data_IF_333198833579
#
_entry.id   IF_333198833579
#
_cell.length_a   1.000
_cell.length_b   1.000
_cell.length_c   1.000
_cell.angle_alpha   90.00
_cell.angle_beta   90.00
_cell.angle_gamma   90.00
#
_symmetry.space_group_name_H-M   'P 1'
#
loop_
_entity.id
_entity.type
_entity.pdbx_description
1 polymer ?
#
# COMPACT_ATOMS: atom_id res chain seq x y z
N UNK A 1 -1.36 -8.42 -12.48
CA UNK A 1 0.07 -6.26 -11.94
C UNK A 1 -0.83 -5.27 -11.57
N UNK A 2 -1.26 -4.77 -10.69
CA UNK A 2 -1.97 -3.99 -10.23
C UNK A 2 -2.17 -2.61 -10.97
N UNK A 3 -3.19 -1.66 -10.95
CA UNK A 3 -3.07 -0.59 -11.98
C UNK A 3 -2.02 0.56 -11.52
N UNK A 4 -1.69 1.13 -12.86
CA UNK A 4 -0.82 1.83 -12.61
C UNK A 4 -0.86 3.47 -11.80
N UNK A 5 -2.23 3.36 -12.27
CA UNK A 5 -3.34 4.74 -11.52
C UNK A 5 -3.26 4.39 -10.08
N UNK A 6 -3.68 3.49 -9.39
CA UNK A 6 -4.03 2.59 -8.31
C UNK A 6 -3.13 2.96 -7.36
N UNK A 7 -1.69 2.73 -7.99
CA UNK A 7 0.42 3.17 -7.49
C UNK A 7 -0.07 4.52 -7.03
N UNK A 8 -0.32 5.43 -8.24
CA UNK A 8 0.11 6.94 -8.15
C UNK A 8 -0.99 7.52 -6.95
N UNK A 9 -2.18 7.23 -6.94
CA UNK A 9 -3.37 7.33 -6.06
C UNK A 9 -2.43 6.92 -4.49
N UNK A 10 -1.68 5.85 -4.44
CA UNK A 10 -1.43 5.42 -3.24
C UNK A 10 -0.44 6.56 -2.74
N UNK A 11 0.88 6.69 -3.87
CA UNK A 11 1.82 7.67 -3.92
C UNK A 11 2.05 9.02 -3.58
N UNK A 12 0.23 9.34 -4.11
CA UNK A 12 0.31 11.31 -3.74
C UNK A 12 -1.05 10.66 -1.98
N UNK A 13 -1.49 9.55 -1.93
CA UNK A 13 -1.85 9.53 -0.74
C UNK A 13 -0.49 10.10 0.74
N UNK A 14 0.43 8.73 0.52
CA UNK A 14 1.40 8.54 1.04
C UNK A 14 2.01 10.21 1.43
N UNK A 15 2.55 10.98 0.33
CA UNK A 15 3.16 12.12 0.51
C UNK A 15 2.23 13.13 1.44
N UNK A 16 1.17 12.58 1.22
CA UNK A 16 0.02 13.98 2.03
C UNK A 16 -0.02 13.22 3.41
N UNK A 17 0.22 11.97 3.61
CA UNK A 17 -0.11 11.46 5.21
C UNK A 17 1.02 10.84 5.56
N UNK A 18 1.57 10.59 6.45
CA UNK A 18 2.94 10.25 6.89
C UNK A 18 2.69 8.78 7.92
N UNK A 19 1.26 8.81 8.11
CA UNK A 19 0.96 7.27 8.14
C UNK A 19 0.73 6.33 7.81
N UNK A 20 0.46 6.80 6.61
CA UNK A 20 0.07 5.69 5.19
C UNK A 20 1.66 5.54 4.62
N UNK A 21 2.20 6.44 4.71
CA UNK A 21 3.51 6.17 4.55
C UNK A 21 4.43 5.28 5.58
N UNK A 22 4.23 5.30 6.83
CA UNK A 22 5.11 4.56 7.36
C UNK A 22 4.48 2.92 7.55
N UNK A 23 3.16 3.24 7.25
CA UNK A 23 2.38 1.47 6.66
C UNK A 23 3.30 1.12 5.56
N UNK A 24 3.66 2.15 4.56
CA UNK A 24 4.22 1.31 3.30
C UNK A 24 5.34 0.68 3.85
N UNK A 25 6.31 1.53 3.92
CA UNK A 25 7.64 1.16 5.01
C UNK A 25 7.89 0.08 6.05
N UNK A 26 6.83 -0.01 6.66
CA UNK A 26 6.34 -1.51 7.11
C UNK A 26 6.42 -2.88 7.02
N UNK A 27 5.11 -2.54 5.89
CA UNK A 27 5.00 -3.75 4.94
C UNK A 27 5.94 -4.13 3.64
N UNK A 28 6.77 -2.81 3.49
CA UNK A 28 8.08 -3.78 2.88
C UNK A 28 9.33 -3.82 3.32
N UNK A 29 9.28 -3.88 4.74
CA UNK A 29 10.42 -4.82 5.73
C UNK A 29 9.53 -6.63 5.90
N UNK A 30 8.35 -7.03 5.52
CA UNK A 30 7.95 -8.10 6.07
C UNK A 30 8.26 -9.29 4.45
N UNK A 31 8.35 -10.04 5.21
CA UNK A 31 8.94 -11.08 4.12
C UNK A 31 7.15 -11.95 3.87
N UNK A 32 7.54 -12.58 2.71
CA UNK A 32 6.48 -12.76 1.84
C UNK A 32 5.41 -13.32 2.62
N UNK A 33 5.58 -14.19 3.67
CA UNK A 33 4.24 -15.07 4.23
C UNK A 33 3.61 -14.10 5.45
N UNK A 34 4.58 -12.86 5.84
CA UNK A 34 3.77 -12.02 6.42
C UNK A 34 2.60 -11.43 5.49
N UNK A 35 3.08 -11.09 4.32
CA UNK A 35 2.26 -10.13 3.70
C UNK A 35 1.15 -10.76 3.37
N UNK A 36 1.20 -12.15 2.97
CA UNK A 36 0.12 -13.20 2.58
C UNK A 36 -0.67 -13.12 3.69
N UNK A 37 -0.23 -13.41 4.60
CA UNK A 37 -1.01 -13.53 5.72
C UNK A 37 -1.97 -12.27 6.55
N UNK A 38 -1.56 -10.64 6.11
CA UNK A 38 -2.21 -9.55 5.97
C UNK A 38 -3.30 -9.50 4.74
N UNK A 39 -2.98 -9.83 3.95
CA UNK A 39 -3.70 -9.80 2.48
C UNK A 39 -4.60 -10.92 2.49
N UNK A 40 -4.23 -12.11 3.24
CA UNK A 40 -5.55 -12.89 3.22
C UNK A 40 -6.53 -12.45 4.33
N UNK A 41 -6.55 -11.95 5.45
CA UNK A 41 -7.12 -11.35 6.51
C UNK A 41 -7.80 -10.30 5.70
N UNK A 42 -6.97 -8.99 5.18
CA UNK A 42 -7.84 -7.52 4.20
C UNK A 42 -9.23 -8.23 3.17
N UNK A 43 -8.69 -9.41 2.64
CA UNK A 43 -9.20 -9.88 1.96
C UNK A 43 -10.89 -10.87 2.03
N UNK A 44 -10.30 -11.19 3.29
CA UNK A 44 -12.00 -11.97 4.15
C UNK A 44 -12.61 -10.81 4.77
N UNK A 45 -12.04 -10.03 5.27
CA UNK A 45 -12.72 -8.61 5.67
C UNK A 45 -13.18 -7.63 4.55
N UNK A 46 -12.94 -7.38 3.52
CA UNK A 46 -13.05 -6.90 2.42
C UNK A 46 -14.54 -7.35 2.11
N UNK A 47 -14.70 -8.87 2.15
CA UNK A 47 -16.20 -9.59 1.78
C UNK A 47 -17.11 -9.61 2.15
N UNK A 48 -17.14 -9.19 3.95
CA UNK A 48 -17.77 -8.83 4.26
C UNK A 48 -18.76 -7.45 4.74
N UNK A 49 -17.59 -6.64 4.70
CA UNK A 49 -18.06 -4.70 4.67
C UNK A 49 -18.79 -4.22 3.71
N UNK A 50 -19.24 -3.40 3.99
CA UNK A 50 -20.09 -2.44 2.95
C UNK A 50 -19.61 -0.67 2.81
N UNK A 51 -19.02 -0.45 3.71
CA UNK A 51 -18.58 1.16 3.81
C UNK A 51 -17.21 1.20 3.94
N UNK A 52 -16.20 2.34 4.46
CA UNK A 52 -15.51 3.13 4.39
C UNK A 52 -14.26 2.10 4.70
N UNK A 53 -14.57 0.95 5.61
CA UNK A 53 -13.88 0.28 6.08
C UNK A 53 -12.83 -0.54 4.45
N UNK A 54 -13.91 -0.23 3.42
CA UNK A 54 -13.39 -1.18 1.67
C UNK A 54 -12.46 -0.46 1.35
N UNK A 55 -12.13 0.72 1.60
CA UNK A 55 -11.32 1.53 1.50
C UNK A 55 -9.85 1.44 2.01
N UNK A 56 -9.92 1.46 3.36
CA UNK A 56 -8.92 0.73 4.20
C UNK A 56 -8.00 -0.73 4.01
N UNK A 57 -9.33 -1.28 3.46
CA UNK A 57 -8.73 -2.78 3.10
C UNK A 57 -8.45 -2.61 2.25
N UNK A 58 -8.78 -2.09 0.92
CA UNK A 58 -8.28 -1.74 -0.25
C UNK A 58 -6.83 -2.21 -0.60
N UNK A 59 -6.76 -0.43 0.36
CA UNK A 59 -4.89 -0.15 0.76
C UNK A 59 -4.05 -1.26 1.03
N UNK A 60 -4.66 -2.05 2.44
CA UNK A 60 -3.74 -3.16 2.76
C UNK A 60 -3.35 -4.21 1.68
N UNK A 61 -5.00 -4.25 1.28
CA UNK A 61 -4.76 -5.60 0.03
C UNK A 61 -3.82 -5.33 -1.28
N UNK A 62 -3.55 -4.25 -1.53
CA UNK A 62 -2.82 -3.80 -2.82
C UNK A 62 -1.42 -3.52 -2.33
N UNK A 63 -0.84 -2.97 -1.26
CA UNK A 63 0.56 -2.54 -0.86
C UNK A 63 1.03 -4.44 -0.38
N UNK A 64 0.27 -5.04 -0.38
CA UNK A 64 0.80 -6.23 0.38
C UNK A 64 1.37 -7.30 -0.97
N UNK A 65 0.84 -6.83 -1.95
CA UNK A 65 1.29 -7.20 -3.43
C UNK A 65 2.52 -7.38 -3.72
N UNK A 66 3.26 -8.38 -4.37
CA UNK A 66 4.71 -8.61 -4.21
C UNK A 66 5.09 -7.38 -4.95
N UNK A 67 6.19 -6.73 -4.97
CA UNK A 67 6.86 -5.65 -5.47
C UNK A 67 6.00 -3.95 -5.37
N UNK A 68 4.93 -4.12 -4.91
CA UNK A 68 4.17 -3.04 -4.71
C UNK A 68 4.63 -1.97 -3.83
N UNK A 69 4.41 -2.68 -2.97
CA UNK A 69 5.16 -1.93 -1.52
C UNK A 69 6.64 -1.01 -1.98
N UNK A 70 7.74 -1.78 -2.68
CA UNK A 70 8.71 -1.10 -2.85
C UNK A 70 8.44 -0.07 -4.00
N UNK A 71 7.98 -0.56 -4.85
CA UNK A 71 7.49 0.61 -6.32
C UNK A 71 6.73 1.99 -5.81
N UNK A 72 5.89 1.64 -4.84
CA UNK A 72 5.61 2.78 -3.67
C UNK A 72 6.81 3.95 -3.34
N UNK A 73 7.49 3.03 -2.70
CA UNK A 73 8.80 3.59 -1.86
C UNK A 73 9.66 4.69 -2.69
N UNK A 74 9.92 3.49 -3.85
CA UNK A 74 10.95 4.31 -5.02
C UNK A 74 9.91 5.00 -5.50
N UNK A 75 9.20 4.98 -6.41
CA UNK A 75 8.77 6.47 -6.77
C UNK A 75 8.50 7.47 -6.05
N UNK A 76 7.88 7.68 -4.40
CA UNK A 76 8.16 8.34 -3.45
C UNK A 76 9.73 9.14 -3.37
N UNK A 77 10.55 8.06 -3.48
CA UNK A 77 11.93 8.62 -3.09
C UNK A 77 12.41 9.38 -4.15
N UNK A 78 12.00 9.09 -5.46
CA UNK A 78 12.67 9.69 -6.62
C UNK A 78 11.69 10.86 -6.47
N UNK A 79 10.47 11.18 -6.31
CA UNK A 79 10.26 12.73 -5.99
C UNK A 79 10.63 13.22 -5.13
N UNK A 80 10.88 12.99 -4.07
CA UNK A 80 12.09 14.15 -2.95
C UNK A 80 13.02 14.00 -3.38
N UNK A 81 13.89 13.39 -4.04
CA UNK A 81 15.35 13.56 -4.78
C UNK A 81 15.19 14.81 -5.77
N UNK A 82 13.63 14.64 -6.89
CA UNK A 82 13.75 15.68 -8.04
C UNK A 82 13.48 17.31 -7.24
N UNK A 83 12.68 17.36 -6.04
CA UNK A 83 12.65 18.30 -5.28
C UNK A 83 13.17 18.80 -4.28
N UNK A 84 14.67 18.11 -4.15
CA UNK A 84 15.80 18.61 -3.23
C UNK A 84 16.79 19.06 -4.20
#
# INVERSE_FOLDING_TARGET
>A
MIDDKIINEIVTACINDARLFSIVEEISKLNINERLKIRRKASMVLKKEKTVDKEALTFYFVITENGVAEEILRRINNERKENA
#
